data_IF_920684958721
#
_entry.id   IF_920684958721
#
_cell.length_a   1.000
_cell.length_b   1.000
_cell.length_c   1.000
_cell.angle_alpha   90.00
_cell.angle_beta   90.00
_cell.angle_gamma   90.00
#
_symmetry.space_group_name_H-M   'P 1'
#
loop_
_entity.id
_entity.type
_entity.pdbx_description
1 polymer ?
#
# COMPACT_ATOMS: atom_id res chain seq x y z
N UNK A 1 13.44 -16.16 -20.32
CA UNK A 1 12.34 -15.95 -18.85
C UNK A 1 13.51 -15.80 -18.14
N UNK A 2 13.17 -14.53 -17.39
CA UNK A 2 13.63 -13.96 -16.32
C UNK A 2 13.54 -14.62 -15.38
N UNK A 3 14.20 -15.00 -14.11
CA UNK A 3 14.03 -15.17 -13.13
C UNK A 3 14.66 -14.52 -12.31
N UNK A 4 14.06 -13.47 -11.08
CA UNK A 4 14.67 -12.67 -9.79
C UNK A 4 15.32 -13.74 -8.22
N UNK A 5 16.40 -13.17 -8.26
CA UNK A 5 15.80 -13.62 -6.92
C UNK A 5 15.93 -12.36 -6.01
N UNK A 6 15.30 -12.69 -4.60
CA UNK A 6 15.09 -11.65 -3.57
C UNK A 6 15.94 -12.29 -2.12
N UNK A 7 16.28 -11.10 -1.43
CA UNK A 7 16.88 -11.63 -0.04
C UNK A 7 16.31 -11.50 0.78
N UNK A 8 16.38 -11.76 1.88
CA UNK A 8 15.33 -11.31 3.11
C UNK A 8 15.32 -9.77 3.24
N UNK A 9 16.42 -9.09 3.18
CA UNK A 9 16.64 -7.45 3.18
C UNK A 9 15.43 -6.55 2.25
N UNK A 10 15.28 -7.58 0.93
CA UNK A 10 14.80 -6.85 -0.01
C UNK A 10 13.31 -7.42 -0.28
N UNK A 11 12.89 -8.18 1.11
CA UNK A 11 11.61 -8.78 0.53
C UNK A 11 10.84 -7.98 1.74
N UNK A 12 11.03 -6.55 2.50
CA UNK A 12 10.00 -5.95 3.16
C UNK A 12 9.07 -5.41 2.86
N UNK A 13 10.08 -4.44 1.54
CA UNK A 13 9.58 -3.31 0.49
C UNK A 13 8.23 -4.10 -0.57
N UNK A 14 9.24 -5.29 -1.29
CA UNK A 14 8.67 -6.42 -2.06
C UNK A 14 7.56 -7.06 -0.91
N UNK A 15 7.71 -7.54 -0.53
CA UNK A 15 6.54 -8.05 0.07
C UNK A 15 5.15 -6.89 0.21
N UNK A 16 5.29 -6.41 1.10
CA UNK A 16 4.57 -4.73 1.02
C UNK A 16 3.87 -4.22 -0.24
N UNK A 17 4.95 -4.57 -1.56
CA UNK A 17 4.08 -4.30 -2.45
C UNK A 17 3.17 -5.95 -3.24
N UNK A 18 4.11 -6.64 -2.96
CA UNK A 18 2.99 -8.28 -3.28
C UNK A 18 1.87 -8.33 -2.55
N UNK A 19 1.18 -7.89 -1.31
CA UNK A 19 0.20 -7.62 -0.76
C UNK A 19 -0.60 -7.09 -1.32
N UNK A 20 -0.27 -5.68 -2.22
CA UNK A 20 -1.23 -4.79 -3.05
C UNK A 20 -1.68 -5.19 -4.35
N UNK A 21 -1.25 -6.83 -4.66
CA UNK A 21 -1.49 -7.07 -5.95
C UNK A 21 -2.73 -7.76 -6.11
N UNK A 22 -3.70 -7.47 -7.45
CA UNK A 22 -4.30 -8.38 -7.39
C UNK A 22 -5.04 -9.69 -7.94
N UNK A 23 -5.48 -10.69 -6.97
CA UNK A 23 -5.97 -12.11 -7.53
C UNK A 23 -6.47 -11.99 -8.36
N UNK A 24 -7.34 -11.07 -8.71
CA UNK A 24 -8.87 -10.97 -9.75
C UNK A 24 -8.56 -10.93 -11.18
N UNK A 25 -8.64 -12.59 -11.57
CA UNK A 25 -8.52 -13.22 -12.90
C UNK A 25 -9.03 -12.05 -14.12
N UNK A 26 -10.17 -11.31 -13.91
CA UNK A 26 -11.03 -10.36 -15.00
C UNK A 26 -9.57 -8.87 -14.95
N UNK A 27 -8.54 -9.17 -14.37
CA UNK A 27 -7.66 -7.74 -13.99
C UNK A 27 -6.47 -7.99 -13.78
N UNK A 28 -5.94 -8.66 -15.48
CA UNK A 28 -4.64 -8.92 -15.21
C UNK A 28 -3.59 -8.07 -15.50
N UNK A 29 -4.07 -6.69 -15.68
CA UNK A 29 -2.88 -5.37 -15.48
C UNK A 29 -2.19 -5.30 -14.06
N UNK A 30 -3.46 -5.85 -13.01
CA UNK A 30 -2.73 -5.96 -11.55
C UNK A 30 -2.31 -6.85 -11.19
N UNK A 31 -2.25 -7.71 -11.66
CA UNK A 31 -1.38 -9.31 -11.09
C UNK A 31 0.23 -9.12 -11.03
N UNK A 32 0.19 -7.77 -10.43
CA UNK A 32 1.99 -7.38 -10.98
C UNK A 32 2.08 -6.14 -9.81
N UNK A 33 4.02 -6.32 -9.40
CA UNK A 33 4.28 -5.33 -9.39
C UNK A 33 4.69 -4.60 -10.74
N UNK A 34 4.67 -2.81 -10.78
CA UNK A 34 4.85 -2.02 -12.15
C UNK A 34 5.99 -1.40 -11.56
N UNK A 35 7.02 -1.81 -11.94
CA UNK A 35 8.09 -0.64 -11.89
C UNK A 35 8.26 0.86 -13.15
N UNK A 36 8.03 1.75 -12.80
CA UNK A 36 8.26 3.01 -13.20
C UNK A 36 9.21 3.89 -13.54
N UNK A 37 10.24 3.95 -14.20
CA UNK A 37 10.99 5.16 -14.73
C UNK A 37 12.29 4.54 -13.78
N UNK A 38 12.32 2.79 -13.33
CA UNK A 38 13.60 2.90 -12.41
C UNK A 38 13.36 3.31 -11.08
N UNK A 39 12.45 4.18 -10.68
CA UNK A 39 12.17 5.21 -9.34
C UNK A 39 11.67 4.51 -8.40
N UNK A 40 10.20 3.78 -9.14
CA UNK A 40 9.03 3.92 -8.35
C UNK A 40 8.42 2.16 -8.26
N UNK A 41 8.08 1.49 -7.32
CA UNK A 41 7.68 0.67 -7.23
C UNK A 41 6.07 0.38 -7.07
N UNK A 42 5.05 0.15 -7.74
CA UNK A 42 3.38 0.22 -7.24
C UNK A 42 2.82 -1.25 -7.64
N UNK A 43 2.03 -1.25 -6.99
CA UNK A 43 0.86 -2.59 -6.74
C UNK A 43 -0.41 -2.23 -6.68
N UNK A 44 -1.20 -2.25 -7.02
CA UNK A 44 -2.84 -2.33 -6.78
C UNK A 44 -3.71 -3.45 -7.38
N UNK A 45 -4.69 -3.43 -6.22
CA UNK A 45 -5.64 -4.44 -6.35
C UNK A 45 -7.30 -3.50 -7.18
N UNK A 46 -6.87 -2.63 -7.09
CA UNK A 46 -8.13 -1.33 -8.06
C UNK A 46 -8.94 -0.97 -6.80
N UNK A 47 -8.67 -1.03 -5.44
CA UNK A 47 -9.58 -0.59 -4.55
C UNK A 47 -8.42 0.35 -3.59
N UNK A 48 -6.79 -0.27 -3.67
CA UNK A 48 -6.07 0.37 -3.17
C UNK A 48 -4.60 0.36 -3.89
N UNK A 49 -3.85 1.18 -3.45
CA UNK A 49 -2.41 1.39 -4.55
C UNK A 49 -1.27 1.44 -3.54
N UNK A 50 -0.38 1.15 -4.11
CA UNK A 50 0.69 0.48 -3.17
C UNK A 50 1.69 1.41 -3.58
N UNK A 51 2.70 2.32 -3.11
CA UNK A 51 4.02 2.48 -3.74
C UNK A 51 5.02 3.23 -3.14
N UNK A 52 6.13 2.80 -3.26
CA UNK A 52 7.17 2.53 -2.90
C UNK A 52 8.69 2.92 -3.79
N UNK A 53 9.84 3.48 -3.57
CA UNK A 53 11.33 3.86 -4.08
C UNK A 53 11.57 2.57 -4.73
N UNK A 54 11.80 2.05 -5.51
CA UNK A 54 11.95 0.56 -6.50
C UNK A 54 13.04 0.07 -5.42
N UNK A 55 12.96 -1.00 -4.66
CA UNK A 55 14.20 -1.78 -4.52
C UNK A 55 15.07 -2.08 -5.41
N UNK A 56 16.48 -2.40 -4.58
CA UNK A 56 17.34 -3.15 -5.59
C UNK A 56 17.41 -3.97 -6.84
N UNK A 57 16.67 -5.41 -6.35
CA UNK A 57 16.41 -6.11 -7.26
C UNK A 57 15.78 -6.14 -8.57
N UNK A 58 14.60 -5.04 -8.36
CA UNK A 58 13.66 -4.76 -9.10
C UNK A 58 14.21 -3.22 -10.03
N UNK A 59 14.74 -2.82 -9.66
CA UNK A 59 15.68 -1.41 -10.40
C UNK A 59 16.43 -2.22 -11.64
N UNK A 60 16.95 -3.48 -11.98
CA UNK A 60 17.94 -4.11 -12.14
C UNK A 60 16.97 -4.79 -13.38
N UNK A 61 15.44 -4.16 -13.53
CA UNK A 61 14.73 -4.46 -14.81
C UNK A 61 14.71 -3.77 -15.93
N UNK A 62 14.96 -2.30 -15.64
CA UNK A 62 14.88 -0.77 -16.52
C UNK A 62 13.61 -0.92 -16.84
N UNK A 63 12.91 -0.68 -15.93
CA UNK A 63 11.25 -0.41 -16.59
C UNK A 63 10.42 -1.11 -17.11
N UNK A 64 10.51 -3.04 -16.55
CA UNK A 64 9.58 -3.30 -16.75
C UNK A 64 8.61 -3.46 -15.72
N UNK A 65 7.31 -3.88 -16.20
CA UNK A 65 6.42 -4.45 -14.86
C UNK A 65 6.92 -5.93 -14.69
N UNK A 66 6.21 -6.39 -12.95
CA UNK A 66 6.83 -7.87 -13.06
C UNK A 66 5.47 -8.03 -12.87
N UNK A 67 4.87 -9.19 -13.67
CA UNK A 67 3.81 -9.99 -13.37
C UNK A 67 4.20 -11.05 -12.87
N UNK A 68 3.56 -10.95 -10.98
CA UNK A 68 3.45 -12.48 -10.65
C UNK A 68 2.48 -13.36 -11.21
N UNK A 69 3.48 -14.63 -11.94
CA UNK A 69 2.22 -15.56 -12.40
C UNK A 69 1.54 -16.07 -11.36
N UNK A 70 2.42 -16.17 -10.28
CA UNK A 70 1.22 -16.82 -9.20
C UNK A 70 2.08 -16.20 -7.53
N UNK A 71 0.87 -16.14 -6.82
CA UNK A 71 1.72 -15.32 -5.76
C UNK A 71 2.52 -15.92 -4.91
N UNK A 72 3.99 -14.85 -4.99
CA UNK A 72 5.12 -15.71 -4.42
C UNK A 72 5.38 -16.45 -2.87
N UNK A 73 5.04 -17.58 -2.84
CA UNK A 73 5.36 -18.18 -1.65
C UNK A 73 6.53 -18.43 -1.50
N UNK A 74 6.51 -17.27 0.09
CA UNK A 74 8.38 -17.12 0.45
C UNK A 74 8.69 -18.40 0.81
N UNK A 75 8.62 -19.75 0.64
CA UNK A 75 9.61 -21.16 1.14
C UNK A 75 10.74 -21.03 0.75
N UNK A 76 11.85 -19.81 1.83
CA UNK A 76 13.34 -20.31 1.43
C UNK A 76 13.38 -18.70 0.99
N UNK A 77 14.98 -18.40 1.20
CA UNK A 77 15.43 -17.23 1.73
C UNK A 77 15.70 -16.41 0.30
N UNK A 78 14.66 -17.14 -0.92
CA UNK A 78 14.47 -16.60 -2.33
C UNK A 78 12.94 -16.93 -2.91
N UNK A 79 12.43 -16.05 -3.67
CA UNK A 79 11.37 -15.97 -4.54
C UNK A 79 11.54 -15.81 -5.84
N UNK A 80 11.02 -16.77 -6.88
CA UNK A 80 11.19 -16.82 -8.41
C UNK A 80 10.03 -16.39 -8.72
N UNK A 81 9.85 -15.23 -9.52
CA UNK A 81 8.66 -14.14 -10.52
C UNK A 81 9.25 -14.93 -11.87
N UNK A 82 8.14 -14.65 -13.01
CA UNK A 82 8.43 -14.47 -13.84
C UNK A 82 8.05 -13.06 -14.30
N UNK A 83 8.78 -12.27 -15.54
CA UNK A 83 8.15 -10.89 -15.98
C UNK A 83 7.79 -11.07 -17.01
N UNK A 84 6.77 -10.11 -17.13
CA UNK A 84 5.87 -10.10 -18.40
C UNK A 84 5.53 -8.26 -18.61
N UNK A 85 5.60 -7.82 -20.02
CA UNK A 85 5.55 -6.87 -20.23
C UNK A 85 4.18 -6.47 -19.84
N UNK A 86 3.33 -5.48 -18.99
CA UNK A 86 2.15 -4.89 -19.00
C UNK A 86 2.31 -3.68 -18.29
N UNK A 87 1.44 -2.59 -18.98
CA UNK A 87 1.54 -1.49 -18.50
C UNK A 87 0.27 -0.81 -17.26
N UNK A 88 0.81 -0.46 -16.49
CA UNK A 88 -0.24 -0.06 -15.75
C UNK A 88 -1.10 0.75 -16.32
N UNK A 89 -2.32 1.32 -15.65
CA UNK A 89 -3.01 2.87 -16.15
C UNK A 89 -2.32 4.06 -15.36
N UNK A 90 -2.31 5.15 -15.89
CA UNK A 90 -1.72 6.02 -15.08
C UNK A 90 -2.48 6.64 -13.89
N UNK A 91 -1.80 6.44 -13.02
CA UNK A 91 -2.60 6.19 -11.65
C UNK A 91 -2.39 7.91 -10.61
N UNK A 92 -0.98 8.12 -11.08
CA UNK A 92 -0.38 9.71 -10.95
C UNK A 92 -1.75 11.05 -11.44
N UNK A 93 -2.11 10.84 -12.59
CA UNK A 93 -3.14 11.16 -13.32
C UNK A 93 -4.35 11.35 -12.73
N UNK A 94 -4.76 10.34 -12.96
CA UNK A 94 -6.50 9.64 -12.86
C UNK A 94 -6.34 9.56 -11.09
N UNK A 95 -5.78 9.04 -10.08
CA UNK A 95 -6.73 9.18 -8.45
C UNK A 95 -5.79 9.48 -7.58
N UNK A 96 -4.20 10.21 -7.64
CA UNK A 96 -3.10 10.40 -6.83
C UNK A 96 -3.86 11.95 -6.83
N UNK A 97 -4.71 12.13 -4.82
CA UNK A 97 -4.62 13.25 -5.03
C UNK A 97 -3.84 14.78 -5.58
N UNK A 98 -4.18 15.90 -6.22
CA UNK A 98 -3.48 16.54 -6.43
C UNK A 98 -3.78 18.02 -5.56
N UNK A 99 -4.96 18.02 -5.02
CA UNK A 99 -5.05 19.47 -4.08
C UNK A 99 -4.45 19.09 -2.80
N UNK A 100 -3.73 19.80 -1.94
CA UNK A 100 -3.46 19.60 -0.65
C UNK A 100 -4.39 18.95 0.37
N UNK A 101 -3.89 18.02 1.46
CA UNK A 101 -4.63 17.88 2.22
C UNK A 101 -5.59 18.60 3.02
N UNK A 102 -6.87 18.62 2.86
CA UNK A 102 -7.76 19.53 3.70
C UNK A 102 -7.33 19.43 5.04
N UNK A 103 -6.90 18.33 6.13
CA UNK A 103 -6.21 18.24 6.86
C UNK A 103 -5.26 16.96 7.41
N UNK A 104 -5.01 16.96 7.91
CA UNK A 104 -3.63 15.84 8.29
C UNK A 104 -3.44 15.26 9.99
N UNK A 105 -3.43 14.40 10.14
CA UNK A 105 -3.12 13.02 11.63
C UNK A 105 -2.23 12.39 10.95
N UNK A 106 -1.68 12.63 12.26
CA UNK A 106 -0.50 11.45 12.75
C UNK A 106 -0.63 10.33 13.60
N UNK A 107 -0.60 9.07 13.21
CA UNK A 107 -0.88 7.98 14.04
C UNK A 107 0.01 6.65 14.48
N UNK A 108 -0.09 6.10 14.98
CA UNK A 108 0.71 4.83 15.55
C UNK A 108 0.13 3.99 14.43
N UNK A 109 0.60 3.62 13.64
CA UNK A 109 -0.06 2.74 12.57
C UNK A 109 -0.63 1.00 12.76
N UNK A 110 0.77 0.35 13.72
CA UNK A 110 0.45 -0.95 14.41
C UNK A 110 -0.74 -0.26 15.46
N UNK A 111 -0.57 0.06 16.49
CA UNK A 111 -1.97 0.35 17.27
C UNK A 111 -3.58 0.19 16.25
N UNK A 112 -2.79 1.69 15.16
CA UNK A 112 -4.39 1.32 14.29
C UNK A 112 -5.16 0.29 13.70
N UNK A 113 -3.90 -0.65 13.24
CA UNK A 113 -3.83 -1.83 12.37
C UNK A 113 -4.12 -2.95 13.53
N UNK A 114 -4.22 -2.86 14.60
CA UNK A 114 -4.50 -3.50 15.97
C UNK A 114 -5.68 -3.61 16.34
N UNK A 115 -5.95 -1.94 16.10
CA UNK A 115 -7.49 -1.91 17.20
C UNK A 115 -8.31 -2.11 15.88
N UNK A 116 -8.18 -1.89 14.34
CA UNK A 116 -9.01 -2.43 13.35
C UNK A 116 -9.27 -3.49 12.65
N UNK A 117 -8.20 -4.69 13.21
CA UNK A 117 -8.40 -5.99 12.89
C UNK A 117 -9.54 -6.41 13.21
N UNK A 118 -10.00 -7.32 12.65
CA UNK A 118 -11.27 -8.02 12.50
C UNK A 118 -12.68 -7.41 13.03
N UNK A 119 -12.73 -5.71 12.76
CA UNK A 119 -13.71 -4.64 12.52
C UNK A 119 -14.56 -4.83 11.18
N UNK A 120 -13.85 -5.67 10.41
CA UNK A 120 -14.47 -5.59 8.81
C UNK A 120 -13.92 -4.04 8.54
N UNK A 121 -15.48 -3.36 7.89
CA UNK A 121 -16.20 -1.78 7.56
C UNK A 121 -15.76 -1.06 8.99
N UNK A 122 -15.35 -0.56 8.60
CA UNK A 122 -14.74 1.02 10.03
C UNK A 122 -15.51 1.85 9.30
N UNK A 123 -16.01 2.82 10.41
CA UNK A 123 -16.57 4.07 10.16
C UNK A 123 -15.29 5.10 11.28
N UNK A 124 -14.68 6.03 10.51
CA UNK A 124 -13.51 6.91 11.82
C UNK A 124 -14.42 8.55 11.89
N UNK A 125 -14.37 8.66 12.99
CA UNK A 125 -15.25 10.05 13.31
C UNK A 125 -14.30 10.48 14.02
N UNK A 126 -13.89 11.77 14.00
CA UNK A 126 -12.53 12.51 14.57
C UNK A 126 -13.10 13.79 15.17
N UNK A 127 -13.00 13.63 16.45
CA UNK A 127 -13.75 14.99 17.10
C UNK A 127 -12.62 16.07 17.97
N UNK A 128 -13.31 16.95 17.94
CA UNK A 128 -12.59 18.29 18.50
C UNK A 128 -11.40 18.48 18.29
N UNK A 129 -10.99 19.40 19.19
CA UNK A 129 -9.32 19.67 19.05
C UNK A 129 -8.34 18.62 19.53
N UNK A 130 -8.23 17.95 19.84
CA UNK A 130 -7.58 16.80 20.18
C UNK A 130 -7.20 15.56 19.26
N UNK A 131 -8.30 15.53 17.93
CA UNK A 131 -8.65 14.77 16.83
C UNK A 131 -8.51 13.67 17.73
N UNK A 132 -8.90 13.34 18.95
CA UNK A 132 -9.80 11.83 18.77
C UNK A 132 -10.20 11.19 17.85
N UNK A 133 -10.00 9.81 17.65
CA UNK A 133 -10.40 9.10 16.63
C UNK A 133 -11.54 8.05 17.00
N UNK A 134 -12.74 8.09 16.73
CA UNK A 134 -13.68 7.01 16.92
C UNK A 134 -14.00 5.91 16.05
N UNK A 135 -13.49 4.81 16.27
CA UNK A 135 -13.66 3.90 15.24
C UNK A 135 -15.31 2.78 15.77
N UNK A 136 -15.66 2.58 15.03
CA UNK A 136 -17.24 2.13 14.62
C UNK A 136 -17.02 0.64 13.86
N UNK A 137 -17.64 -0.37 13.89
CA UNK A 137 -18.27 -0.98 13.28
C UNK A 137 -19.50 -1.53 13.46
N UNK A 138 -20.36 -2.47 12.40
CA UNK A 138 -21.74 -3.20 13.43
C UNK A 138 -21.89 -3.16 14.44
N UNK A 139 -21.14 -3.80 15.17
CA UNK A 139 -20.99 -4.23 16.95
C UNK A 139 -19.74 -3.62 17.75
N UNK A 140 -18.64 -3.33 16.95
CA UNK A 140 -17.49 -2.92 17.90
C UNK A 140 -17.21 -1.55 17.62
N UNK A 141 -16.49 -0.76 18.91
CA UNK A 141 -15.76 -0.03 19.00
C UNK A 141 -14.29 0.20 19.65
N UNK A 142 -13.93 1.30 19.11
CA UNK A 142 -12.72 1.41 19.54
C UNK A 142 -12.15 3.40 19.50
N UNK A 143 -11.50 4.01 20.89
CA UNK A 143 -10.78 5.15 20.73
C UNK A 143 -8.87 5.15 20.42
N UNK A 144 -8.84 5.63 19.21
CA UNK A 144 -7.64 5.92 18.80
C UNK A 144 -7.59 7.32 18.82
N UNK A 145 -5.74 7.68 19.76
CA UNK A 145 -5.55 8.96 20.16
C UNK A 145 -4.41 9.35 19.08
N UNK A 146 -4.42 10.72 18.58
CA UNK A 146 -2.77 10.80 17.66
C UNK A 146 -2.04 10.88 18.20
N UNK A 147 -0.51 10.66 17.84
CA UNK A 147 0.57 10.32 18.16
C UNK A 147 1.29 11.49 17.69
N UNK A 148 1.24 12.40 19.08
CA UNK A 148 2.23 14.04 18.88
C UNK A 148 1.19 15.25 19.46
N UNK A 149 1.77 16.56 19.85
CA UNK A 149 1.36 17.61 20.71
C UNK A 149 0.26 18.04 19.55
N UNK A 150 -0.61 18.67 20.14
CA UNK A 150 -1.59 19.06 19.30
C UNK A 150 -1.88 19.15 17.85
N UNK A 151 -2.61 19.48 17.10
CA UNK A 151 -2.41 19.76 15.75
C UNK A 151 -2.34 21.39 15.44
N UNK A 152 -1.45 21.82 14.82
CA UNK A 152 -1.28 23.01 14.49
C UNK A 152 -2.58 23.41 13.82
N UNK A 153 -3.04 24.81 14.50
CA UNK A 153 -4.44 24.89 13.72
C UNK A 153 -4.92 25.47 12.23
N UNK A 154 -5.52 24.56 12.26
CA UNK A 154 -6.06 25.20 10.88
C UNK A 154 -7.57 24.04 11.05
N UNK A 155 -8.42 23.89 12.00
CA UNK A 155 -9.73 23.52 11.99
C UNK A 155 -10.71 24.44 12.12
N UNK A 156 -11.21 24.98 11.05
CA UNK A 156 -12.40 25.92 11.44
C UNK A 156 -13.50 24.47 10.86
N UNK A 157 -14.48 24.34 11.87
CA UNK A 157 -15.31 23.76 11.56
C UNK A 157 -16.32 23.98 10.63
#
# INVERSE_FOLDING_TARGET
>A
MNTIEFTKDDTRATRWLLDGVSTDIYRPGFHGIHVEDDEVSVSTDGAQIRATSTPQPLAELGGKAIVFAKPPRVNGDSVKCSVTESKLPDWRSSVQPKAEPKFSITLDGEILASLVKDMGFVRLDFHGKFLPIEIHSADKYALLMPCGDNPTENFTP
#
